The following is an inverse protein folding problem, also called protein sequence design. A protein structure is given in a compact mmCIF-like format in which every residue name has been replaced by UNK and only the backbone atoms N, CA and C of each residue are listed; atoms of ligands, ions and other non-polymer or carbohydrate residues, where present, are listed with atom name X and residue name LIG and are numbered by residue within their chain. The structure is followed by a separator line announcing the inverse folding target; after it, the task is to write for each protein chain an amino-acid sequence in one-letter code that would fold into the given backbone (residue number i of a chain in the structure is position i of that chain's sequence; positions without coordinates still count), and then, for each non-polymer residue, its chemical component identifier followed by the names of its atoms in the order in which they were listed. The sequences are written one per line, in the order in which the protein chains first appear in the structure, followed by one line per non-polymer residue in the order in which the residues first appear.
data_IF_245309599412
#
_entry.id   IF_245309599412
#
_cell.length_a   1.000
_cell.length_b   1.000
_cell.length_c   1.000
_cell.angle_alpha   90.00
_cell.angle_beta   90.00
_cell.angle_gamma   90.00
#
_symmetry.space_group_name_H-M   'P 1'
#
loop_
_entity.id
_entity.type
_entity.pdbx_description
1 polymer ?
#
# COMPACT_ATOMS: atom_id res chain seq x y z
N UNK A 1 -20.44 -4.72 -5.95
CA UNK A 1 -19.45 -3.61 -5.42
C UNK A 1 -18.66 -3.04 -4.87
N UNK A 2 -17.48 -2.50 -4.79
CA UNK A 2 -16.22 -2.83 -3.58
C UNK A 2 -17.12 -1.69 -2.62
N UNK A 3 -16.94 -1.89 -1.61
CA UNK A 3 -16.90 -0.76 -0.65
C UNK A 3 -16.40 -0.22 -0.01
N UNK A 4 -15.14 -0.25 -0.59
CA UNK A 4 -13.62 0.79 -0.82
C UNK A 4 -13.84 2.00 -1.33
N UNK A 5 -13.96 2.96 -1.14
CA UNK A 5 -14.43 4.20 -2.01
C UNK A 5 -14.59 5.15 -1.24
N UNK A 6 -13.73 6.52 -1.41
CA UNK A 6 -14.54 8.02 -1.23
C UNK A 6 -13.77 8.34 -0.10
N UNK A 7 -14.50 8.17 1.28
CA UNK A 7 -14.02 8.17 2.67
C UNK A 7 -13.66 6.90 3.13
N UNK A 8 -13.81 6.17 2.80
CA UNK A 8 -13.33 4.92 3.57
C UNK A 8 -12.09 4.17 2.66
N UNK A 9 -11.66 4.63 1.51
CA UNK A 9 -10.27 4.76 0.81
C UNK A 9 -10.07 5.11 1.79
N UNK A 10 -9.39 6.55 1.82
CA UNK A 10 -8.89 7.51 2.37
C UNK A 10 -8.36 7.05 3.80
N UNK A 11 -9.47 6.66 4.68
CA UNK A 11 -9.04 5.61 5.92
C UNK A 11 -8.20 4.83 5.57
N UNK A 12 -8.80 3.52 4.76
CA UNK A 12 -8.15 2.36 4.77
C UNK A 12 -6.66 2.34 4.46
N UNK A 13 -6.33 3.74 3.44
CA UNK A 13 -4.37 3.48 3.36
C UNK A 13 -3.79 4.61 3.98
N UNK A 14 -4.63 5.31 5.31
CA UNK A 14 -3.64 5.36 6.79
C UNK A 14 -2.43 4.76 6.74
N UNK A 15 -2.49 3.18 7.06
CA UNK A 15 -1.06 2.96 7.16
C UNK A 15 -1.41 1.44 6.69
N UNK A 16 -0.60 1.55 5.50
CA UNK A 16 -0.74 0.19 4.61
C UNK A 16 0.56 -0.64 4.56
N UNK A 17 0.44 -1.68 4.97
CA UNK A 17 1.55 -2.40 4.86
C UNK A 17 1.79 -3.19 4.17
N UNK A 18 3.00 -3.74 3.72
CA UNK A 18 2.86 -4.43 2.20
C UNK A 18 3.95 -5.63 2.95
N UNK A 19 3.61 -7.13 3.13
CA UNK A 19 4.17 -8.13 3.13
C UNK A 19 5.57 -8.15 2.31
N UNK A 20 6.87 -8.92 2.76
CA UNK A 20 8.32 -9.32 1.80
C UNK A 20 8.96 -10.70 2.93
N UNK A 21 9.02 -11.45 2.08
CA UNK A 21 9.68 -13.26 2.75
C UNK A 21 10.84 -12.65 3.05
N UNK A 22 11.62 -11.94 2.46
CA UNK A 22 13.26 -11.62 2.82
C UNK A 22 13.00 -10.83 4.03
N UNK A 23 12.67 -10.17 4.31
CA UNK A 23 12.36 -8.87 5.69
C UNK A 23 11.81 -9.45 6.52
N UNK A 24 10.94 -10.60 6.31
CA UNK A 24 10.16 -11.49 7.33
C UNK A 24 10.72 -11.71 8.70
N UNK A 25 12.61 -12.06 8.46
CA UNK A 25 12.68 -12.70 9.58
C UNK A 25 12.81 -13.61 9.96
N UNK A 26 12.20 -14.99 9.02
CA UNK A 26 11.39 -16.20 9.26
C UNK A 26 10.36 -16.17 9.53
N UNK A 27 9.61 -15.04 9.84
CA UNK A 27 8.15 -15.37 9.94
C UNK A 27 7.31 -15.59 9.36
N UNK A 28 5.83 -16.27 9.41
CA UNK A 28 5.01 -16.47 8.29
C UNK A 28 4.66 -14.91 7.80
N UNK A 29 4.08 -14.64 6.74
CA UNK A 29 3.14 -13.69 6.09
C UNK A 29 2.00 -13.62 6.91
N UNK A 30 1.17 -14.68 7.33
CA UNK A 30 0.12 -14.89 8.33
C UNK A 30 0.30 -13.84 9.76
N UNK A 31 1.31 -14.40 9.98
CA UNK A 31 1.86 -13.99 11.76
C UNK A 31 1.98 -12.04 11.67
N UNK A 32 3.10 -12.18 10.73
CA UNK A 32 3.19 -10.53 10.20
C UNK A 32 2.23 -9.51 10.29
N UNK A 33 0.93 -10.16 9.12
CA UNK A 33 -0.12 -9.77 9.16
C UNK A 33 -1.09 -9.39 10.26
N UNK A 34 -0.87 -10.77 10.89
CA UNK A 34 -1.69 -9.90 12.20
C UNK A 34 -1.03 -9.52 13.24
N UNK A 35 0.22 -9.02 13.54
CA UNK A 35 0.44 -8.68 14.59
C UNK A 35 0.51 -6.96 13.96
N UNK A 36 0.87 -6.69 12.55
CA UNK A 36 0.66 -5.46 12.12
C UNK A 36 -0.65 -5.20 12.31
N UNK A 37 -1.72 -5.50 12.10
CA UNK A 37 -3.36 -5.37 12.24
C UNK A 37 -3.84 -4.78 13.45
N UNK A 38 -2.77 -6.00 14.66
CA UNK A 38 -3.64 -5.55 16.07
C UNK A 38 -2.47 -4.74 16.18
N UNK A 39 -1.80 -3.81 15.32
CA UNK A 39 -0.87 -3.03 16.15
C UNK A 39 -1.40 -1.75 14.85
N UNK A 40 -2.37 -1.61 14.25
CA UNK A 40 -3.51 -1.00 13.85
C UNK A 40 -3.05 -0.27 11.91
N UNK A 41 -2.44 -0.93 11.55
CA UNK A 41 -2.68 -1.52 10.40
C UNK A 41 -4.23 -1.77 9.38
N UNK A 42 -4.04 -0.29 8.34
CA UNK A 42 -5.47 -0.23 7.85
C UNK A 42 -5.72 -0.99 6.15
N UNK A 43 -4.54 -1.27 5.80
CA UNK A 43 -4.64 -1.90 4.51
C UNK A 43 -3.25 -2.91 4.90
N UNK A 44 -3.28 -4.12 4.24
CA UNK A 44 -2.37 -5.33 4.05
C UNK A 44 -2.01 -5.55 2.56
N UNK A 45 -0.72 -5.51 2.23
CA UNK A 45 -0.99 -5.97 0.66
C UNK A 45 0.03 -7.05 0.07
N UNK A 46 -0.09 -8.09 0.00
CA UNK A 46 0.22 -9.82 -0.34
C UNK A 46 1.32 -9.36 -1.70
N UNK A 47 2.78 -9.24 -1.57
CA UNK A 47 3.66 -9.09 -2.12
C UNK A 47 4.50 -10.47 -2.41
N UNK A 48 4.02 -11.26 -3.16
CA UNK A 48 4.70 -12.46 -3.60
C UNK A 48 5.86 -12.44 -5.18
N UNK A 49 6.80 -12.08 -4.68
CA UNK A 49 8.23 -12.24 -5.79
C UNK A 49 8.79 -13.59 -5.33
N UNK A 50 8.59 -14.46 -5.52
CA UNK A 50 8.89 -16.25 -5.78
C UNK A 50 8.23 -17.11 -4.87
N UNK A 51 8.49 -18.02 -5.05
CA UNK A 51 8.17 -19.20 -4.91
C UNK A 51 6.50 -19.79 -6.15
N UNK A 52 5.63 -20.84 -5.92
CA UNK A 52 4.76 -21.41 -6.64
C UNK A 52 3.43 -20.72 -6.15
N UNK A 53 2.94 -20.46 -7.47
CA UNK A 53 1.61 -20.00 -7.29
C UNK A 53 0.38 -20.54 -6.18
N UNK A 54 0.69 -21.92 -6.00
CA UNK A 54 -0.29 -22.66 -5.31
C UNK A 54 -0.19 -22.21 -3.68
N UNK A 55 0.92 -22.21 -3.24
CA UNK A 55 1.09 -21.44 -2.00
C UNK A 55 1.01 -19.92 -1.74
N UNK A 56 1.34 -18.98 -3.26
CA UNK A 56 0.98 -17.92 -2.94
C UNK A 56 -1.03 -17.85 -2.90
N UNK A 57 -1.71 -18.92 -3.58
CA UNK A 57 -2.82 -18.62 -3.48
C UNK A 57 -3.38 -19.77 -1.53
N UNK A 58 -2.79 -20.13 -1.14
CA UNK A 58 -3.22 -20.74 0.20
C UNK A 58 -2.65 -19.37 1.29
N UNK A 59 -1.67 -18.64 1.26
CA UNK A 59 -1.26 -17.93 2.09
C UNK A 59 -2.11 -16.43 1.82
N UNK A 60 -2.61 -16.45 0.22
CA UNK A 60 -3.50 -15.02 -0.34
C UNK A 60 -4.91 -15.17 0.69
N UNK A 61 -5.69 -16.61 0.51
CA UNK A 61 -6.63 -16.92 0.92
C UNK A 61 -7.07 -16.72 2.10
N UNK A 62 -5.44 -17.35 3.19
CA UNK A 62 -5.83 -16.94 5.00
C UNK A 62 -5.05 -15.25 5.69
N UNK A 63 -4.86 -14.78 4.75
CA UNK A 63 -4.56 -13.22 4.26
C UNK A 63 -5.95 -12.53 4.20
N UNK A 64 -6.62 -12.82 3.23
CA UNK A 64 -8.13 -12.44 3.03
C UNK A 64 -9.04 -12.80 3.71
N UNK A 65 -8.77 -13.76 4.31
CA UNK A 65 -10.04 -14.22 5.48
C UNK A 65 -9.40 -13.43 7.07
N UNK A 66 -8.28 -13.29 7.35
CA UNK A 66 -7.90 -12.15 8.34
C UNK A 66 -8.36 -10.62 8.29
N UNK A 67 -7.72 -10.21 6.89
CA UNK A 67 -8.24 -8.97 6.69
C UNK A 67 -9.78 -8.13 6.61
N UNK A 68 -10.30 -9.38 5.95
CA UNK A 68 -12.39 -9.37 6.17
C UNK A 68 -13.00 -9.45 7.08
N UNK A 69 -12.00 -10.17 8.22
CA UNK A 69 -12.64 -10.37 9.80
C UNK A 69 -12.36 -9.16 10.52
N UNK A 70 -10.98 -8.37 10.50
CA UNK A 70 -10.80 -7.51 11.14
C UNK A 70 -11.07 -6.19 10.22
N UNK A 71 -11.85 -5.85 9.00
CA UNK A 71 -12.48 -4.73 8.80
C UNK A 71 -11.03 -3.93 7.58
N UNK A 72 -9.91 -4.66 7.56
CA UNK A 72 -8.93 -4.22 6.93
C UNK A 72 -8.77 -4.64 5.35
N UNK A 73 -8.21 -3.57 4.21
CA UNK A 73 -8.04 -3.54 2.63
C UNK A 73 -7.02 -4.33 2.91
N UNK A 74 -7.20 -5.74 1.95
CA UNK A 74 -6.70 -6.65 1.39
C UNK A 74 -6.47 -6.35 0.20
N UNK A 75 -4.92 -6.20 -0.31
CA UNK A 75 -4.79 -5.76 -1.96
C UNK A 75 -3.60 -6.69 -2.27
N UNK A 76 -3.18 -7.29 -3.38
CA UNK A 76 -2.24 -8.20 -4.45
C UNK A 76 -1.58 -7.11 -4.77
N UNK A 77 -0.10 -7.47 -4.49
CA UNK A 77 0.68 -6.35 -5.43
C UNK A 77 0.69 -7.46 -7.03
N UNK A 78 1.38 -6.30 -8.35
CA UNK A 78 1.42 -7.00 -9.62
C UNK A 78 0.26 -7.66 -10.17
N UNK A 79 0.49 -8.72 -9.76
CA UNK A 79 -0.88 -10.30 -10.27
C UNK A 79 -1.72 -9.92 -9.98
N UNK A 80 -2.29 -9.38 -10.93
CA UNK A 80 -3.59 -8.99 -11.55
C UNK A 80 -4.68 -10.09 -11.62
N UNK A 81 -3.99 -11.50 -11.71
CA UNK A 81 -4.47 -12.96 -11.80
C UNK A 81 -4.87 -13.60 -10.44
N UNK A 82 -3.84 -13.41 -9.75
CA UNK A 82 -3.90 -13.79 -8.28
C UNK A 82 -4.92 -12.94 -7.22
N UNK A 83 -4.94 -11.64 -7.83
CA UNK A 83 -5.87 -11.27 -7.13
C UNK A 83 -7.65 -11.42 -7.45
N UNK A 84 -7.83 -11.60 -8.74
CA UNK A 84 -8.84 -12.11 -8.53
C UNK A 84 -9.31 -13.41 -8.19
N UNK A 85 -8.24 -14.65 -8.29
CA UNK A 85 -8.25 -15.80 -8.53
C UNK A 85 -8.81 -16.18 -5.90
N UNK A 86 -8.03 -14.91 -5.76
CA UNK A 86 -8.40 -14.66 -4.29
C UNK A 86 -9.42 -13.75 -4.14
N UNK A 87 -10.21 -13.54 -4.81
CA UNK A 87 -11.44 -12.67 -4.54
C UNK A 87 -10.65 -11.10 -3.89
N UNK A 88 -9.24 -10.56 -3.89
CA UNK A 88 -9.11 -9.69 -2.79
C UNK A 88 -10.03 -8.70 -3.34
N UNK A 89 -9.83 -7.41 -2.30
CA UNK A 89 -10.13 -6.06 -2.61
C UNK A 89 -9.65 -5.29 -3.33
N UNK A 90 -8.62 -5.70 -3.48
CA UNK A 90 -7.65 -4.54 -5.01
C UNK A 90 -6.28 -5.29 -5.13
N UNK A 91 -5.88 -4.63 -6.25
CA UNK A 91 -4.61 -5.08 -6.64
C UNK A 91 -3.89 -3.36 -7.02
N UNK A 92 -2.55 -3.63 -6.85
CA UNK A 92 -1.65 -2.55 -7.20
C UNK A 92 -0.36 -2.90 -8.41
N UNK A 93 -0.58 -2.07 -9.04
CA UNK A 93 0.60 -2.19 -10.12
C UNK A 93 1.04 -0.98 -10.35
N UNK A 94 2.73 -1.48 -10.87
CA UNK A 94 3.84 -0.58 -11.45
C UNK A 94 3.78 0.05 -12.60
N UNK A 95 4.40 0.88 -13.17
CA UNK A 95 5.03 0.70 -14.68
C UNK A 95 5.30 0.09 -15.68
N UNK A 96 6.05 -1.39 -15.28
CA UNK A 96 6.14 -2.44 -15.51
C UNK A 96 5.19 -3.94 -15.84
N UNK A 97 4.19 -3.21 -15.27
CA UNK A 97 2.86 -4.39 -14.65
C UNK A 97 2.33 -4.24 -15.90
N UNK A 98 1.13 -4.95 -15.79
CA UNK A 98 -0.13 -4.86 -16.47
C UNK A 98 -0.80 -2.90 -16.79
N UNK A 99 -1.32 -2.50 -17.55
CA UNK A 99 -1.26 -1.01 -17.25
C UNK A 99 -2.64 -0.81 -16.89
N UNK A 100 -2.80 0.48 -16.06
CA UNK A 100 -4.53 0.45 -15.34
C UNK A 100 -4.95 0.33 -16.41
N UNK A 101 -5.59 0.53 -17.56
CA UNK A 101 -6.82 0.81 -18.32
C UNK A 101 -7.10 -0.95 -18.43
N UNK A 102 -6.08 -1.20 -18.98
CA UNK A 102 -6.13 -3.34 -19.01
C UNK A 102 -6.38 -3.57 -17.71
N UNK A 103 -5.35 -3.69 -16.50
CA UNK A 103 -5.94 -3.49 -15.43
C UNK A 103 -6.97 -3.40 -15.04
N UNK A 104 -7.81 -2.03 -15.06
CA UNK A 104 -9.25 -1.96 -15.20
C UNK A 104 -10.43 -2.95 -15.82
N UNK A 105 -10.01 -3.21 -17.09
CA UNK A 105 -10.94 -4.20 -17.71
C UNK A 105 -10.99 -5.47 -17.60
N UNK A 106 -10.06 -6.18 -16.69
CA UNK A 106 -10.24 -6.99 -15.89
C UNK A 106 -11.24 -7.32 -14.94
N UNK A 107 -10.60 -6.54 -13.61
CA UNK A 107 -11.09 -6.34 -12.44
C UNK A 107 -12.26 -5.84 -12.21
N UNK A 108 -13.14 -4.97 -13.13
CA UNK A 108 -14.28 -3.98 -13.55
C UNK A 108 -14.50 -3.18 -12.29
N UNK A 109 -15.26 -3.19 -12.07
CA UNK A 109 -15.75 -1.08 -10.41
C UNK A 109 -15.56 -2.12 -9.27
N UNK A 110 -15.53 -3.55 -9.54
CA UNK A 110 -15.99 -4.28 -7.64
C UNK A 110 -14.39 -3.91 -7.31
N UNK A 111 -13.35 -3.88 -7.64
CA UNK A 111 -11.96 -4.25 -7.42
C UNK A 111 -11.39 -2.10 -7.30
N UNK A 112 -10.42 -2.66 -6.35
CA UNK A 112 -9.83 -1.26 -6.00
C UNK A 112 -8.62 -1.27 -6.84
N UNK A 113 -8.23 -0.24 -7.97
CA UNK A 113 -6.91 -0.24 -8.94
C UNK A 113 -5.70 0.98 -7.79
N UNK A 114 -4.88 0.58 -7.13
CA UNK A 114 -3.71 1.28 -7.21
C UNK A 114 -2.61 1.12 -8.17
N UNK A 115 -1.53 2.27 -8.42
CA UNK A 115 -0.50 2.51 -9.10
C UNK A 115 0.37 3.17 -8.60
N UNK A 116 1.33 2.80 -8.93
CA UNK A 116 2.90 3.66 -8.72
C UNK A 116 3.50 4.44 -9.70
N UNK A 117 3.03 5.36 -10.33
CA UNK A 117 3.71 6.16 -10.91
C UNK A 117 4.82 7.03 -10.84
N UNK A 118 6.01 7.19 -11.55
CA UNK A 118 7.18 8.30 -11.72
C UNK A 118 7.19 9.07 -11.62
N UNK A 119 6.15 9.54 -13.13
CA UNK A 119 5.91 11.25 -13.34
C UNK A 119 4.56 11.37 -12.86
N UNK A 120 4.30 13.17 -13.10
CA UNK A 120 3.41 13.58 -12.78
C UNK A 120 2.21 13.16 -13.79
N UNK A 121 3.24 13.32 -15.06
CA UNK A 121 2.15 12.78 -15.94
C UNK A 121 1.15 11.80 -16.16
N UNK A 122 2.33 10.50 -15.76
CA UNK A 122 1.73 8.81 -15.33
C UNK A 122 0.63 8.98 -14.57
N UNK A 123 0.62 9.70 -13.45
CA UNK A 123 -0.24 9.93 -12.30
C UNK A 123 -1.75 10.62 -12.73
N UNK A 124 -1.51 11.59 -13.26
CA UNK A 124 -2.36 12.10 -14.52
C UNK A 124 -3.34 11.22 -15.14
N UNK A 125 -2.63 10.38 -16.04
CA UNK A 125 -2.97 9.11 -17.05
C UNK A 125 -3.59 8.13 -15.99
N UNK A 126 -3.04 7.97 -14.77
CA UNK A 126 -3.58 6.41 -14.21
C UNK A 126 -5.12 6.87 -13.94
N UNK A 127 -5.24 8.24 -13.10
CA UNK A 127 -6.74 8.28 -12.80
C UNK A 127 -7.58 8.69 -13.74
N UNK A 128 -7.08 9.56 -14.67
CA UNK A 128 -7.72 9.44 -15.58
C UNK A 128 -8.27 8.05 -16.36
N UNK A 129 -7.44 7.10 -16.31
CA UNK A 129 -7.92 5.15 -16.49
C UNK A 129 -8.14 4.35 -15.41
N UNK A 130 -8.60 5.17 -14.28
CA UNK A 130 -9.34 4.47 -13.47
C UNK A 130 -8.80 4.06 -12.15
N UNK A 131 -7.61 4.55 -11.93
CA UNK A 131 -6.76 4.03 -10.49
C UNK A 131 -7.62 4.75 -9.95
N UNK A 132 -7.80 3.89 -8.25
CA UNK A 132 -8.49 4.73 -7.16
C UNK A 132 -7.27 5.43 -6.40
N UNK A 133 -6.60 4.70 -6.26
CA UNK A 133 -5.39 6.08 -5.48
C UNK A 133 -3.72 5.59 -6.48
N UNK A 134 -3.19 6.21 -5.61
CA UNK A 134 -1.07 6.21 -5.63
C UNK A 134 -0.83 5.90 -4.69
N UNK A 135 0.24 4.87 -4.83
CA UNK A 135 1.57 4.99 -4.23
C UNK A 135 2.60 5.62 -5.07
N UNK A 136 3.03 6.46 -4.10
CA UNK A 136 4.33 7.77 -4.67
C UNK A 136 5.64 7.69 -4.20
N UNK A 137 6.91 7.20 -4.64
CA UNK A 137 7.81 7.18 -4.07
C UNK A 137 9.03 6.53 -5.16
N UNK A 138 10.26 6.00 -4.64
CA UNK A 138 10.48 6.08 -2.62
C UNK A 138 10.83 7.60 -2.49
N UNK A 139 9.83 8.04 -1.42
CA UNK A 139 9.84 9.25 -0.61
C UNK A 139 11.37 9.28 0.02
N UNK A 140 12.01 8.69 0.60
CA UNK A 140 13.19 8.35 0.87
C UNK A 140 14.32 7.32 0.51
N UNK A 141 15.99 7.28 0.84
CA UNK A 141 16.40 6.28 0.39
C UNK A 141 15.93 4.80 0.93
N UNK A 142 15.87 4.30 0.24
CA UNK A 142 15.87 2.29 0.25
C UNK A 142 16.53 1.68 0.05
N UNK A 143 16.58 0.18 0.38
CA UNK A 143 17.47 -0.51 0.02
C UNK A 143 16.27 -1.86 0.06
N UNK A 144 14.99 -1.81 0.33
CA UNK A 144 14.14 -2.58 0.21
C UNK A 144 13.22 -3.36 -1.26
N UNK A 145 13.34 -2.44 -2.16
CA UNK A 145 13.30 -2.51 -3.51
C UNK A 145 14.71 -2.16 -4.44
N UNK A 146 15.09 -3.14 -4.61
CA UNK A 146 16.67 -2.69 -5.40
C UNK A 146 16.59 -1.85 -6.85
N UNK A 147 15.48 -2.03 -7.15
CA UNK A 147 14.40 -1.31 -8.12
C UNK A 147 14.07 0.00 -8.05
N UNK A 148 13.85 0.22 -6.94
CA UNK A 148 12.75 1.89 -6.67
C UNK A 148 13.25 3.02 -7.13
N UNK A 149 14.98 3.18 -7.61
CA UNK A 149 15.49 4.34 -8.44
C UNK A 149 15.83 5.08 -7.28
N UNK A 150 16.27 6.33 -7.32
CA UNK A 150 17.03 7.54 -6.57
C UNK A 150 15.15 8.02 -5.55
N UNK A 151 15.71 7.83 -4.55
CA UNK A 151 14.90 9.24 -3.76
C UNK A 151 14.01 10.36 -4.30
N UNK A 152 12.69 10.50 -4.76
CA UNK A 152 11.95 11.43 -5.15
C UNK A 152 11.83 12.67 -4.26
N UNK A 153 11.43 12.61 -3.11
CA UNK A 153 11.36 13.67 -1.82
C UNK A 153 9.95 13.66 -1.75
N UNK A 154 9.98 14.74 -0.42
CA UNK A 154 8.52 15.08 -0.32
C UNK A 154 8.33 16.02 -1.13
N UNK A 155 8.65 17.21 -2.51
CA UNK A 155 8.37 18.04 -3.01
C UNK A 155 7.51 17.27 -4.54
N UNK A 156 7.89 16.06 -4.84
CA UNK A 156 7.66 15.34 -5.80
C UNK A 156 5.80 14.88 -5.59
N UNK A 157 6.72 14.36 -4.04
CA UNK A 157 5.15 13.26 -3.74
C UNK A 157 3.74 14.64 -3.54
N UNK A 158 4.47 15.84 -2.91
CA UNK A 158 3.37 17.12 -2.81
C UNK A 158 2.78 17.24 -4.57
N UNK A 159 3.60 17.75 -5.18
CA UNK A 159 3.43 17.66 -6.41
C UNK A 159 2.48 16.85 -7.34
N UNK A 160 2.49 15.85 -7.20
CA UNK A 160 1.61 14.39 -7.09
C UNK A 160 0.33 14.70 -6.50
N UNK A 161 0.52 14.94 -5.50
CA UNK A 161 -0.82 14.62 -4.36
C UNK A 161 -1.72 15.59 -4.42
N UNK A 162 -1.17 16.90 -5.17
CA UNK A 162 -1.65 18.70 -4.96
C UNK A 162 -2.61 18.45 -6.51
N UNK A 163 -2.29 17.57 -7.39
CA UNK A 163 -2.72 17.41 -9.12
C UNK A 163 -3.84 16.71 -9.29
N UNK A 164 -3.80 15.70 -8.15
CA UNK A 164 -4.72 14.19 -8.58
C UNK A 164 -6.04 14.71 -7.61
N UNK A 165 -6.98 14.21 -8.02
CA UNK A 165 -8.34 14.06 -6.90
C UNK A 165 -7.91 12.66 -6.14
N UNK A 166 -7.91 11.28 -7.03
CA UNK A 166 -7.92 10.57 -5.84
C UNK A 166 -6.57 10.34 -4.27
N UNK A 167 -6.61 9.42 -3.76
CA UNK A 167 -5.81 9.31 -2.76
C UNK A 167 -4.41 8.90 -2.75
N UNK A 168 -4.02 9.93 -2.16
CA UNK A 168 -2.03 9.64 -2.39
C UNK A 168 -1.47 8.56 -1.30
N UNK A 169 -0.63 8.05 -1.28
CA UNK A 169 0.62 7.56 -0.28
C UNK A 169 1.82 7.61 -0.34
N UNK A 170 2.34 8.01 0.36
CA UNK A 170 3.55 7.73 0.74
C UNK A 170 4.66 6.67 0.75
N UNK A 171 5.32 5.90 -0.46
CA UNK A 171 6.11 4.88 -0.03
C UNK A 171 7.75 4.94 -0.13
N UNK A 172 8.44 3.94 0.11
CA UNK A 172 9.99 3.91 0.17
C UNK A 172 10.86 4.81 1.27
N UNK A 173 11.32 4.34 2.08
CA UNK A 173 12.50 4.61 3.58
C UNK A 173 11.54 5.38 4.48
N UNK A 174 10.12 4.91 5.01
CA UNK A 174 9.43 5.76 5.66
C UNK A 174 9.35 4.58 6.79
N UNK A 175 9.22 5.77 8.43
CA UNK A 175 9.75 5.31 9.21
C UNK A 175 8.52 6.00 10.34
N UNK A 176 8.56 5.64 12.03
CA UNK A 176 7.97 6.46 12.34
C UNK A 176 8.70 7.98 12.65
N UNK A 177 10.16 8.20 12.36
CA UNK A 177 10.54 9.06 12.80
C UNK A 177 10.12 10.25 11.89
N UNK A 178 9.96 9.66 10.28
CA UNK A 178 9.64 10.56 9.16
C UNK A 178 8.27 10.70 8.70
N UNK A 179 7.58 9.54 9.43
CA UNK A 179 5.80 9.45 8.62
C UNK A 179 5.38 11.23 8.24
N UNK A 180 5.20 11.83 9.51
CA UNK A 180 4.80 12.47 9.85
C UNK A 180 4.77 14.15 8.68
N UNK A 181 5.94 14.03 8.27
CA UNK A 181 6.54 14.76 7.32
C UNK A 181 5.72 14.53 5.80
N UNK A 182 5.62 12.98 5.62
CA UNK A 182 4.71 12.43 4.71
C UNK A 182 3.33 13.19 4.52
N UNK A 183 2.82 12.89 5.35
CA UNK A 183 1.55 13.27 5.64
C UNK A 183 1.27 14.55 5.29
N UNK A 184 1.98 15.59 6.28
CA UNK A 184 2.20 16.99 5.85
C UNK A 184 2.09 17.56 4.18
N UNK A 185 2.90 16.38 3.45
CA UNK A 185 2.89 16.93 1.98
C UNK A 185 1.62 16.52 1.05
N UNK A 186 0.73 16.47 1.77
CA UNK A 186 -0.94 16.44 1.69
C UNK A 186 -1.32 14.50 1.14
N UNK A 187 -0.40 13.89 1.22
CA UNK A 187 -0.38 12.19 1.74
C UNK A 187 -1.47 11.84 2.73
N UNK A 188 -2.63 10.96 2.11
CA UNK A 188 -3.29 10.45 3.05
C UNK A 188 -2.83 9.37 4.02
N UNK A 189 -2.14 8.42 4.01
CA UNK A 189 -0.78 7.50 4.49
C UNK A 189 -0.07 7.49 4.07
N UNK A 190 0.71 6.17 4.85
CA UNK A 190 2.06 6.22 4.46
C UNK A 190 1.83 4.18 3.84
N UNK A 191 2.95 3.94 3.08
CA UNK A 191 2.65 2.33 3.14
C UNK A 191 4.30 2.13 2.62
N UNK A 192 4.34 1.10 3.57
CA UNK A 192 6.11 0.94 4.50
C UNK A 192 5.96 -0.76 4.56
N UNK A 193 7.22 -1.28 4.61
CA UNK A 193 7.61 -2.67 4.13
C UNK A 193 8.44 -3.31 5.44
N UNK A 194 9.82 -2.89 5.59
CA UNK A 194 10.57 -2.94 6.32
C UNK A 194 10.66 -2.32 7.57
N UNK A 195 10.12 -0.95 7.85
CA UNK A 195 9.53 -0.47 9.04
C UNK A 195 9.02 -1.13 9.67
N UNK A 196 7.87 -2.10 9.28
CA UNK A 196 6.97 -3.22 10.40
C UNK A 196 7.45 -4.59 10.09
N UNK A 197 7.38 -4.92 9.12
CA UNK A 197 7.95 -6.59 7.84
C UNK A 197 9.21 -6.84 8.56
N UNK A 198 9.99 -5.68 8.66
CA UNK A 198 11.33 -5.84 9.48
C UNK A 198 11.33 -5.99 10.99
N UNK A 199 10.92 -5.28 11.34
CA UNK A 199 10.52 -4.81 12.84
C UNK A 199 10.74 -6.29 13.78
N UNK A 200 11.87 -5.86 14.83
CA UNK A 200 11.40 -7.32 16.31
C UNK A 200 10.28 -7.27 16.33
N UNK A 201 9.68 -6.12 16.91
CA UNK A 201 7.95 -6.35 17.42
C UNK A 201 6.78 -5.61 16.17
N UNK A 202 6.44 -6.81 15.82
CA UNK A 202 5.72 -5.93 14.05
C UNK A 202 4.58 -5.01 15.04
N UNK A 203 3.84 -5.25 16.07
CA UNK A 203 2.71 -4.42 15.99
C UNK A 203 3.33 -3.72 16.79
N UNK A 204 3.88 -3.49 17.61
CA UNK A 204 4.61 -2.04 18.15
C UNK A 204 5.08 -0.81 17.22
N UNK A 205 5.32 -1.76 16.26
CA UNK A 205 6.13 -0.54 15.20
C UNK A 205 4.89 -0.36 14.29
N UNK A 206 4.10 -1.03 14.07
CA UNK A 206 2.77 -0.94 13.40
C UNK A 206 1.89 0.38 14.09
N UNK A 207 1.32 0.12 15.60
CA UNK A 207 0.85 1.06 16.36
C UNK A 207 1.97 2.44 16.40
N UNK A 208 3.01 2.85 16.50
CA UNK A 208 3.84 3.57 16.29
C UNK A 208 3.52 4.52 14.93
N UNK A 209 3.90 3.93 14.41
CA UNK A 209 3.45 4.59 12.86
C UNK A 209 1.86 5.05 12.60
N UNK A 210 1.22 4.19 13.44
CA UNK A 210 -0.04 4.70 12.91
C UNK A 210 -0.80 5.77 14.36
N UNK A 211 -0.21 6.15 15.13
CA UNK A 211 -0.06 7.05 16.26
C UNK A 211 0.44 8.36 15.12
N UNK A 212 1.42 7.98 14.59
CA UNK A 212 2.45 9.04 14.23
C UNK A 212 1.74 10.08 12.75
N UNK A 213 0.68 8.50 11.72
CA UNK A 213 -0.17 9.46 10.87
C UNK A 213 -1.15 10.27 11.59
N UNK A 214 -1.82 9.07 12.53
CA UNK A 214 -3.26 9.90 12.73
C UNK A 214 -3.32 11.39 13.49
N UNK A 215 -2.39 11.49 14.38
CA UNK A 215 -1.44 12.52 14.78
C UNK A 215 -1.41 13.82 13.77
N UNK A 216 -0.45 13.11 12.56
CA UNK A 216 -0.44 14.36 11.44
C UNK A 216 -1.79 15.03 10.81
N UNK A 217 -2.40 13.62 10.65
CA UNK A 217 -3.98 13.35 9.97
C UNK A 217 -4.36 14.98 10.65
N UNK A 218 -4.98 14.63 12.02
CA UNK A 218 -5.44 15.57 12.56
C UNK A 218 -4.81 16.98 12.86
N UNK A 219 -3.35 17.30 13.12
CA UNK A 219 -2.74 18.49 12.85
C UNK A 219 -3.68 19.39 11.34
N UNK A 220 -3.67 18.53 10.22
CA UNK A 220 -3.44 19.01 8.60
C UNK A 220 -5.44 19.26 8.64
N UNK A 221 -6.26 18.61 9.57
CA UNK A 221 -7.91 18.79 9.51
C UNK A 221 -8.44 20.66 10.34
N UNK A 222 -7.35 20.97 10.94
CA UNK A 222 -7.67 22.28 11.78
C UNK A 222 -6.89 23.51 11.16
#
# INVERSE_FOLDING_TARGET
VTTWRGARLREALRLYVITDRALARGRADIEIAREAIAGGATALQLRWKAGPLSEALQVGHALRALCREAGVLFVVNDRVDLALALGADGVHVGVSDLPVPETRKLVGESMVVGFSPETLEQALAAEAAGADYLGVGPVYPTTTKPDAGPAVGLEHLAQIAGAVGIPVVGIGGITAANAAAVIRAVAVGVAVISAVVGAEDVREAARQLREVVDAALAERGQ
#
